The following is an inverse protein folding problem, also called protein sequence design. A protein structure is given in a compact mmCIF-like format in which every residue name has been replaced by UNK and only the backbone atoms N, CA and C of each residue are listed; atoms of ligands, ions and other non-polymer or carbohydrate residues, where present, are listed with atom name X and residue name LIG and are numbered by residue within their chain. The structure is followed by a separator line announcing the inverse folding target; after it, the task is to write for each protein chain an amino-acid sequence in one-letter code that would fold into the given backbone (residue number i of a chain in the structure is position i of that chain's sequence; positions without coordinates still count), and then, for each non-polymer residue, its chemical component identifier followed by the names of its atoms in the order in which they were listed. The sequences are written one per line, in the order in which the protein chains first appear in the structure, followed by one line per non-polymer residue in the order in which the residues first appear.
data_IF_918129377746
#
_entry.id   IF_918129377746
#
_cell.length_a   1.000
_cell.length_b   1.000
_cell.length_c   1.000
_cell.angle_alpha   90.00
_cell.angle_beta   90.00
_cell.angle_gamma   90.00
#
_symmetry.space_group_name_H-M   'P 1'
#
loop_
_entity.id
_entity.type
_entity.pdbx_description
1 polymer ?
#
# COMPACT_ATOMS: atom_id res chain seq x y z
N UNK A 1 5.61 8.99 8.98
CA UNK A 1 5.31 7.62 8.69
C UNK A 1 4.71 7.68 7.43
N UNK A 2 4.84 6.21 6.55
CA UNK A 2 4.40 6.12 4.75
C UNK A 2 2.70 5.51 5.63
N UNK A 3 1.96 5.66 4.81
CA UNK A 3 0.58 4.31 5.40
C UNK A 3 -0.04 4.23 3.62
N UNK A 4 0.21 2.61 2.82
CA UNK A 4 -0.40 2.40 1.84
C UNK A 4 -1.55 1.61 2.03
N UNK A 5 -2.42 1.61 1.14
CA UNK A 5 -3.27 1.00 0.70
C UNK A 5 -2.81 0.10 -0.29
N UNK A 6 -2.59 -0.97 -0.37
CA UNK A 6 -2.13 -1.97 -1.10
C UNK A 6 -2.58 -2.11 -2.52
N UNK A 7 -3.84 -2.36 -1.87
CA UNK A 7 -4.85 -2.77 -3.09
C UNK A 7 -5.22 -1.21 -4.40
N UNK A 8 -5.77 -0.33 -3.43
CA UNK A 8 -5.68 0.94 -4.26
C UNK A 8 -4.20 0.91 -5.01
N UNK A 9 -2.83 0.65 -4.82
CA UNK A 9 -1.90 1.23 -5.23
C UNK A 9 -1.67 0.09 -5.99
N UNK A 10 -2.29 -1.56 -5.84
CA UNK A 10 -2.22 -2.45 -7.31
C UNK A 10 -2.74 -2.14 -8.25
N UNK A 11 -4.09 -1.65 -8.03
CA UNK A 11 -5.40 -1.18 -9.37
C UNK A 11 -4.59 0.11 -10.31
N UNK A 12 -4.31 1.12 -9.25
CA UNK A 12 -3.77 1.89 -9.76
C UNK A 12 -2.68 1.35 -10.56
N UNK A 13 -1.53 1.11 -10.64
CA UNK A 13 -0.13 0.49 -10.71
C UNK A 13 -0.33 -0.39 -12.37
N UNK A 14 -1.29 -1.28 -11.70
CA UNK A 14 -1.76 -1.98 -13.11
C UNK A 14 -2.23 -1.08 -14.50
N UNK A 15 -2.94 -0.19 -14.14
CA UNK A 15 -4.23 0.50 -14.91
C UNK A 15 -3.26 1.78 -15.66
N UNK A 16 -2.06 2.30 -14.90
CA UNK A 16 -1.13 3.48 -15.71
C UNK A 16 0.04 2.75 -15.40
N UNK A 17 0.86 1.70 -15.32
CA UNK A 17 1.93 0.77 -15.80
C UNK A 17 1.73 -0.19 -16.70
N UNK A 18 0.39 -0.67 -16.59
CA UNK A 18 0.28 -2.57 -17.03
C UNK A 18 1.18 -3.44 -16.03
N UNK A 19 2.08 -3.37 -15.12
CA UNK A 19 2.97 -3.99 -14.39
C UNK A 19 2.62 -3.84 -12.56
N UNK A 20 2.81 -4.45 -12.16
CA UNK A 20 2.41 -4.44 -10.25
C UNK A 20 3.74 -5.06 -9.78
N UNK A 21 5.05 -5.28 -10.02
CA UNK A 21 6.10 -6.12 -9.48
C UNK A 21 7.21 -4.57 -8.35
N UNK A 22 5.82 -3.69 -8.40
CA UNK A 22 6.64 -2.60 -6.97
C UNK A 22 7.51 -3.07 -6.17
N UNK A 23 8.78 -2.44 -5.52
CA UNK A 23 9.51 -2.30 -4.62
C UNK A 23 8.91 -1.53 -3.83
N UNK A 24 8.53 -1.99 -2.70
CA UNK A 24 7.77 -1.19 -1.68
C UNK A 24 8.86 0.12 -0.72
N UNK A 25 9.96 -0.64 -0.95
CA UNK A 25 11.33 -0.15 0.02
C UNK A 25 11.82 0.97 -0.67
N UNK A 26 11.90 0.90 -2.40
CA UNK A 26 12.35 2.08 -2.81
C UNK A 26 11.38 3.15 -3.13
N UNK A 27 10.16 2.72 -3.13
CA UNK A 27 9.00 3.66 -3.29
C UNK A 27 8.99 4.66 -2.03
N UNK A 28 8.83 3.82 -1.04
CA UNK A 28 8.80 4.87 0.67
C UNK A 28 10.09 5.69 0.55
N UNK A 29 11.06 4.96 0.39
CA UNK A 29 12.44 6.02 0.02
C UNK A 29 12.10 7.13 -0.98
N UNK A 30 11.62 7.12 -2.28
CA UNK A 30 11.05 8.29 -2.42
C UNK A 30 10.00 9.02 -2.75
N UNK A 31 8.69 8.86 -1.56
CA UNK A 31 8.61 9.43 -1.41
C UNK A 31 8.47 10.45 0.16
N UNK A 32 9.19 9.70 0.65
CA UNK A 32 9.54 10.16 2.17
C UNK A 32 11.04 11.88 2.04
N UNK A 33 11.59 11.43 0.69
CA UNK A 33 12.65 12.50 0.21
C UNK A 33 13.69 12.60 1.16
N UNK A 34 13.73 13.71 2.32
CA UNK A 34 14.87 13.65 3.08
C UNK A 34 14.06 13.56 4.27
N UNK A 35 13.10 13.43 4.48
CA UNK A 35 12.02 13.13 5.92
C UNK A 35 12.76 11.71 6.47
N UNK A 36 13.14 11.35 8.07
CA UNK A 36 13.10 10.55 8.41
C UNK A 36 12.21 9.41 8.05
N UNK A 37 12.27 8.44 7.72
CA UNK A 37 11.13 7.15 7.62
C UNK A 37 11.63 6.74 9.47
N UNK A 38 10.03 7.23 9.81
CA UNK A 38 9.75 6.13 11.23
C UNK A 38 9.14 4.78 11.01
N UNK A 39 7.90 4.45 10.46
CA UNK A 39 7.51 3.10 9.85
C UNK A 39 6.86 3.12 8.50
N UNK A 40 6.94 2.27 8.13
CA UNK A 40 5.55 2.17 6.50
C UNK A 40 4.91 1.08 7.08
N UNK A 41 3.50 1.33 6.86
CA UNK A 41 2.29 0.44 6.87
C UNK A 41 1.69 0.59 5.56
N UNK A 42 1.74 -1.20 5.51
CA UNK A 42 1.16 -1.56 4.23
C UNK A 42 -0.05 -2.90 4.53
N UNK A 43 -1.29 -2.22 3.81
CA UNK A 43 -2.48 -2.27 4.19
C UNK A 43 -3.07 -3.05 2.92
N UNK A 44 -3.32 -4.86 3.10
CA UNK A 44 -3.87 -5.46 2.13
C UNK A 44 -5.18 -6.58 2.32
N UNK A 45 -5.87 -6.73 1.93
CA UNK A 45 -6.88 -8.13 2.21
C UNK A 45 -6.29 -9.07 2.10
N UNK A 46 -6.66 -10.43 2.20
CA UNK A 46 -5.44 -11.72 2.36
C UNK A 46 -6.51 -12.26 1.16
N UNK A 47 -6.24 -13.05 -0.21
CA UNK A 47 -7.05 -13.85 -0.87
C UNK A 47 -7.31 -14.91 0.13
N UNK A 48 -8.49 -15.58 -0.35
CA UNK A 48 -8.91 -16.90 -0.10
C UNK A 48 -8.23 -18.16 -0.33
N UNK A 49 -7.18 -19.19 -0.07
CA UNK A 49 -6.33 -20.17 -0.68
C UNK A 49 -7.29 -20.97 -1.64
N UNK A 50 -8.09 -21.47 -0.60
CA UNK A 50 -9.61 -22.45 -1.45
C UNK A 50 -10.01 -21.89 -2.60
N UNK A 51 -10.72 -20.53 -2.85
CA UNK A 51 -11.24 -20.00 -3.81
C UNK A 51 -10.15 -19.75 -4.95
N UNK A 52 -8.81 -19.09 -4.82
CA UNK A 52 -8.34 -18.56 -5.68
C UNK A 52 -6.36 -19.03 -5.35
N UNK A 53 -6.23 -20.21 -5.55
CA UNK A 53 -4.82 -20.48 -4.52
C UNK A 53 -3.88 -20.57 -5.47
N UNK A 54 -3.53 -20.19 -6.92
CA UNK A 54 -3.08 -19.40 -7.70
C UNK A 54 -2.44 -18.20 -7.21
N UNK A 55 -3.76 -17.40 -6.95
CA UNK A 55 -3.55 -15.64 -6.85
C UNK A 55 -2.83 -16.13 -5.33
N UNK A 56 -3.76 -16.67 -4.26
CA UNK A 56 -3.23 -16.85 -3.30
C UNK A 56 -1.66 -17.16 -2.97
N UNK A 57 -0.50 -17.85 -3.55
CA UNK A 57 0.52 -18.09 -3.36
C UNK A 57 1.35 -16.84 -3.90
N UNK A 58 1.10 -16.71 -5.04
CA UNK A 58 1.91 -15.17 -5.31
C UNK A 58 1.39 -14.08 -5.04
N UNK A 59 0.52 -13.96 -4.15
CA UNK A 59 0.12 -12.74 -3.47
C UNK A 59 0.66 -13.09 -2.04
N UNK A 60 0.97 -14.03 -1.29
CA UNK A 60 1.72 -14.46 -0.67
C UNK A 60 3.60 -14.41 -0.10
N UNK A 61 3.95 -14.43 -1.63
CA UNK A 61 5.33 -14.00 -2.22
C UNK A 61 5.53 -12.73 -2.12
N UNK A 62 4.89 -11.69 -2.54
CA UNK A 62 4.54 -10.79 -2.71
C UNK A 62 4.43 -9.71 -0.94
N UNK A 63 3.75 -10.72 -0.43
CA UNK A 63 3.68 -9.90 0.76
C UNK A 63 4.77 -10.17 1.66
N UNK A 64 5.57 -11.44 1.46
CA UNK A 64 6.43 -12.17 2.32
C UNK A 64 8.12 -10.91 1.75
N UNK A 65 7.81 -10.38 0.64
CA UNK A 65 9.13 -9.46 0.21
C UNK A 65 8.96 -8.13 1.01
N UNK A 66 7.70 -7.40 1.56
CA UNK A 66 7.01 -6.07 2.15
C UNK A 66 7.33 -6.49 3.15
N UNK A 67 6.98 -7.34 3.88
CA UNK A 67 7.33 -7.57 5.14
C UNK A 67 9.25 -8.12 5.89
N UNK A 68 9.85 -8.64 4.41
CA UNK A 68 10.97 -8.17 4.55
C UNK A 68 11.60 -7.21 4.56
N UNK A 69 11.09 -5.82 4.03
CA UNK A 69 11.62 -4.63 3.90
C UNK A 69 11.69 -3.83 5.05
N UNK A 70 13.15 -3.19 5.61
CA UNK A 70 13.07 -2.60 7.06
C UNK A 70 11.71 -1.40 7.23
N UNK A 71 11.75 -1.10 8.65
CA UNK A 71 10.82 -0.47 9.00
C UNK A 71 9.69 -0.74 8.33
N UNK A 72 9.17 -1.86 7.90
CA UNK A 72 7.75 -2.04 7.05
C UNK A 72 6.57 -3.28 7.88
N UNK A 73 5.65 -2.95 8.37
CA UNK A 73 4.59 -3.98 8.46
C UNK A 73 3.15 -4.13 8.03
N UNK A 74 2.78 -5.65 8.43
CA UNK A 74 1.50 -5.84 7.22
C UNK A 74 0.68 -5.37 8.38
N UNK A 75 -0.38 -4.61 7.46
CA UNK A 75 -1.62 -4.91 8.22
C UNK A 75 -2.66 -5.76 7.52
N UNK A 76 -3.33 -6.83 7.55
CA UNK A 76 -4.03 -7.52 6.78
C UNK A 76 -5.46 -8.09 7.18
N UNK A 77 -6.16 -7.51 6.32
CA UNK A 77 -7.65 -7.79 6.46
C UNK A 77 -8.17 -8.75 5.73
N UNK A 78 -8.96 -9.53 4.70
CA UNK A 78 -9.65 -10.18 4.45
C UNK A 78 -10.40 -10.08 3.13
N UNK A 79 -10.69 -11.01 2.16
CA UNK A 79 -11.48 -10.85 1.08
C UNK A 79 -12.78 -11.76 2.06
N UNK A 80 -14.04 -11.22 1.65
CA UNK A 80 -15.07 -11.86 1.11
C UNK A 80 -15.71 -12.18 -0.09
N UNK A 81 -16.42 -13.88 0.67
CA UNK A 81 -16.68 -14.34 -1.03
C UNK A 81 -17.79 -14.79 -1.20
N UNK A 82 -18.42 -14.00 -0.78
CA UNK A 82 -19.86 -13.91 -1.37
C UNK A 82 -20.63 -14.42 -2.64
N UNK A 83 -21.20 -15.61 -2.79
CA UNK A 83 -21.41 -16.41 -4.29
C UNK A 83 -20.26 -16.37 -5.20
N UNK A 84 -19.15 -16.79 -4.58
CA UNK A 84 -17.95 -16.69 -5.60
C UNK A 84 -18.52 -18.32 -5.99
N UNK A 85 -18.42 -17.99 -7.77
CA UNK A 85 -16.94 -17.39 -8.36
C UNK A 85 -18.53 -16.20 -9.22
N UNK A 86 -19.66 -16.29 -9.25
CA UNK A 86 -20.43 -15.54 -9.70
C UNK A 86 -20.16 -14.23 -9.58
N UNK A 87 -19.91 -14.03 -8.14
CA UNK A 87 -19.51 -12.54 -7.77
C UNK A 87 -18.05 -12.12 -7.22
N UNK A 88 -17.48 -11.22 -7.58
CA UNK A 88 -16.21 -10.93 -7.56
C UNK A 88 -15.98 -10.55 -5.31
N UNK A 89 -14.88 -11.12 -5.16
CA UNK A 89 -15.03 -11.01 -3.97
C UNK A 89 -14.84 -9.50 -3.55
N UNK A 90 -15.24 -9.00 -2.22
CA UNK A 90 -14.84 -7.65 -2.00
C UNK A 90 -13.93 -7.58 -0.84
N UNK A 91 -13.01 -6.61 -0.30
CA UNK A 91 -12.19 -6.04 0.82
C UNK A 91 -13.16 -6.30 2.14
N UNK A 92 -12.94 -6.10 3.21
CA UNK A 92 -13.39 -6.05 4.17
C UNK A 92 -12.41 -5.81 5.72
N UNK A 93 -12.45 -4.56 6.17
CA UNK A 93 -11.82 -3.84 7.08
C UNK A 93 -10.61 -3.24 6.78
N UNK A 94 -10.03 -3.05 5.72
CA UNK A 94 -8.75 -2.19 5.21
C UNK A 94 -9.00 -0.98 5.87
N UNK A 95 -9.77 -0.25 5.52
CA UNK A 95 -10.36 1.04 5.39
C UNK A 95 -9.97 1.51 6.72
N UNK A 96 -11.19 1.18 7.61
CA UNK A 96 -11.00 0.89 9.12
C UNK A 96 -9.52 0.66 9.58
N UNK A 97 -9.05 -0.29 9.03
CA UNK A 97 -7.47 -0.28 9.85
C UNK A 97 -6.41 0.71 9.60
N UNK A 98 -6.49 1.31 8.32
CA UNK A 98 -5.76 2.20 8.06
C UNK A 98 -6.08 3.56 8.47
N UNK A 99 -7.58 3.77 8.60
CA UNK A 99 -7.67 5.45 8.89
C UNK A 99 -7.67 5.32 10.73
N UNK A 100 -7.66 4.07 11.16
CA UNK A 100 -7.34 3.53 12.85
C UNK A 100 -5.98 4.10 13.22
N UNK A 101 -5.29 3.26 12.59
CA UNK A 101 -4.05 3.52 12.49
C UNK A 101 -3.68 4.64 12.52
N UNK A 102 -3.96 5.60 11.46
CA UNK A 102 -3.20 7.01 10.59
C UNK A 102 -3.50 7.72 12.42
N UNK A 103 -4.92 7.81 12.75
CA UNK A 103 -5.53 8.90 13.39
C UNK A 103 -4.65 8.22 14.90
N UNK A 104 -4.63 7.12 15.10
CA UNK A 104 -3.94 6.88 16.79
C UNK A 104 -2.66 7.12 16.77
N UNK A 105 -1.70 6.98 15.59
CA UNK A 105 -0.42 7.06 15.66
C UNK A 105 -0.37 9.02 15.59
N UNK A 106 -1.40 9.34 15.22
CA UNK A 106 -1.46 10.90 15.46
C UNK A 106 -1.84 11.19 16.39
N UNK A 107 -2.19 10.83 17.49
CA UNK A 107 -2.91 11.43 18.54
C UNK A 107 -1.44 11.18 19.80
N UNK A 108 -0.94 9.55 19.24
CA UNK A 108 0.49 9.53 19.60
C UNK A 108 1.44 10.11 19.74
N UNK A 109 1.73 11.50 19.04
CA UNK A 109 2.32 12.02 17.86
C UNK A 109 3.93 11.39 17.62
N UNK A 110 3.45 9.97 17.02
CA UNK A 110 4.22 9.33 16.59
C UNK A 110 5.27 9.74 15.19
N UNK A 111 4.65 10.90 14.66
CA UNK A 111 5.05 11.28 12.72
C UNK A 111 4.60 12.98 13.46
N UNK A 112 5.00 13.47 12.69
CA UNK A 112 5.24 14.93 12.18
C UNK A 112 4.46 15.06 10.68
N UNK A 113 4.58 14.41 9.81
CA UNK A 113 3.94 14.12 8.71
C UNK A 113 3.79 12.19 8.16
N UNK A 114 2.13 12.42 7.94
CA UNK A 114 1.79 11.21 7.15
C UNK A 114 1.61 11.47 5.83
N UNK A 115 2.83 10.35 4.94
CA UNK A 115 2.11 10.03 3.82
C UNK A 115 1.51 8.65 3.75
N UNK A 116 0.12 9.35 3.00
CA UNK A 116 -1.09 8.32 2.34
C UNK A 116 -0.67 8.44 1.22
N UNK A 117 -0.53 6.88 0.46
CA UNK A 117 -0.73 6.38 -0.80
C UNK A 117 -2.42 6.00 -0.95
N UNK A 118 -3.01 6.22 -1.28
CA UNK A 118 -4.20 6.13 -1.56
C UNK A 118 -5.05 7.15 -2.40
N UNK A 119 -5.85 6.70 -3.31
CA UNK A 119 -6.52 7.30 -4.15
C UNK A 119 -8.13 7.68 -3.71
N UNK A 120 -8.69 6.97 -2.45
CA UNK A 120 -9.72 6.58 -2.07
C UNK A 120 -10.28 8.11 -1.39
N UNK A 121 -11.45 8.66 -1.50
CA UNK A 121 -11.97 9.68 -0.91
C UNK A 121 -12.56 9.41 0.68
N UNK A 122 -12.49 7.95 0.93
CA UNK A 122 -13.02 7.82 2.51
C UNK A 122 -11.88 8.43 3.33
N UNK A 123 -10.66 8.30 3.29
CA UNK A 123 -9.88 8.75 3.76
C UNK A 123 -9.95 10.05 4.33
N UNK A 124 -11.05 11.39 3.65
CA UNK A 124 -10.66 12.77 3.46
C UNK A 124 -11.03 13.03 4.95
N UNK A 125 -11.91 12.84 5.56
CA UNK A 125 -12.32 12.92 7.59
C UNK A 125 -11.32 12.41 8.43
N UNK A 126 -10.25 10.86 7.87
CA UNK A 126 -9.35 10.68 8.32
C UNK A 126 -8.22 11.98 8.37
N UNK A 127 -7.57 12.32 7.32
CA UNK A 127 -6.89 13.70 7.17
C UNK A 127 -6.88 14.49 7.79
N UNK A 128 -8.12 15.08 7.83
CA UNK A 128 -9.06 16.15 8.62
C UNK A 128 -8.16 15.97 9.95
N UNK A 129 -8.61 14.61 10.73
CA UNK A 129 -8.35 14.58 11.89
C UNK A 129 -6.94 14.50 12.47
N UNK A 130 -5.91 14.16 11.35
CA UNK A 130 -4.80 14.54 11.76
C UNK A 130 -4.19 15.54 11.20
N UNK A 131 -4.88 16.88 10.50
CA UNK A 131 -4.69 18.14 10.40
C UNK A 131 -4.76 19.04 12.05
N UNK A 132 -6.35 18.63 12.44
CA UNK A 132 -6.85 19.19 13.43
C UNK A 132 -6.25 18.77 14.38
N UNK A 133 -5.07 17.75 15.11
CA UNK A 133 -4.22 17.40 16.06
C UNK A 133 -3.21 18.23 15.48
N UNK A 134 -2.74 18.84 14.51
CA UNK A 134 -1.78 19.54 14.49
C UNK A 134 -0.09 18.87 13.70
N UNK A 135 -0.38 17.67 13.07
CA UNK A 135 0.26 17.13 12.27
C UNK A 135 -0.34 17.38 10.59
N UNK A 136 0.92 17.27 9.82
CA UNK A 136 0.62 17.15 8.00
C UNK A 136 0.50 16.61 7.53
N UNK A 137 -0.74 15.97 6.66
CA UNK A 137 -0.79 14.79 5.71
C UNK A 137 -0.23 15.33 4.26
N UNK A 138 0.54 14.31 3.59
CA UNK A 138 0.96 14.27 2.16
C UNK A 138 0.43 13.25 1.73
N UNK A 139 -0.72 13.70 0.16
CA UNK A 139 -1.36 12.46 -0.59
C UNK A 139 -0.28 12.43 -1.33
N UNK A 140 -0.32 10.66 -1.94
CA UNK A 140 0.46 10.33 -2.86
C UNK A 140 -0.51 9.80 -3.96
N UNK A 141 -0.61 10.06 -4.96
CA UNK A 141 -1.34 9.63 -6.04
C UNK A 141 -1.04 9.46 -7.72
N UNK A 142 -1.89 8.92 -8.29
CA UNK A 142 -1.55 8.20 -9.58
C UNK A 142 -2.54 9.14 -10.36
N UNK A 143 -2.00 9.78 -11.40
CA UNK A 143 -2.91 10.36 -12.79
C UNK A 143 -2.88 11.71 -12.22
N UNK A 144 -3.56 12.50 -13.30
CA UNK A 144 -3.89 13.60 -13.54
C UNK A 144 -4.65 14.77 -12.19
N UNK A 145 -5.04 15.76 -12.17
CA UNK A 145 -5.46 16.70 -11.19
C UNK A 145 -7.00 16.12 -10.84
N UNK A 146 -7.38 15.76 -12.03
CA UNK A 146 -9.05 15.37 -12.19
C UNK A 146 -9.00 13.73 -11.08
N UNK A 147 -8.33 13.06 -10.89
CA UNK A 147 -8.12 11.93 -10.14
C UNK A 147 -7.99 12.40 -8.22
N UNK A 148 -9.44 12.05 -7.63
CA UNK A 148 -9.25 12.15 -6.04
C UNK A 148 -9.22 13.85 -5.80
N UNK A 149 -10.11 14.47 -6.27
CA UNK A 149 -9.93 15.58 -6.16
C UNK A 149 -10.15 16.42 -4.46
N UNK A 150 -11.11 15.56 -4.00
CA UNK A 150 -11.58 15.81 -2.54
C UNK A 150 -10.21 15.52 -1.46
N UNK A 151 -9.51 14.34 -2.19
CA UNK A 151 -7.82 13.87 -1.10
C UNK A 151 -7.21 15.06 -1.38
N UNK A 152 -6.77 15.92 -2.60
CA UNK A 152 -6.13 16.89 -3.07
C UNK A 152 -6.53 18.07 -2.13
N UNK A 153 -7.54 18.12 -2.09
CA UNK A 153 -8.22 19.74 -1.62
C UNK A 153 -7.86 19.96 0.33
N UNK A 154 -7.63 18.19 0.78
CA UNK A 154 -7.60 18.08 2.07
C UNK A 154 -5.87 17.98 2.48
N UNK A 155 -5.57 17.36 1.55
CA UNK A 155 -3.83 17.38 1.99
C UNK A 155 -3.13 18.54 1.92
N UNK A 156 -2.20 18.62 2.94
CA UNK A 156 -0.85 19.68 3.01
C UNK A 156 -0.36 19.20 1.63
N UNK A 157 -0.23 18.44 0.83
CA UNK A 157 0.83 18.36 -0.21
C UNK A 157 0.59 17.14 -0.73
N UNK A 158 0.61 17.67 -2.16
CA UNK A 158 -0.03 16.09 -3.26
C UNK A 158 1.35 15.63 -3.80
N UNK A 159 1.84 14.58 -3.68
CA UNK A 159 2.87 13.61 -4.30
C UNK A 159 2.04 13.43 -5.95
N UNK A 160 2.41 13.67 -7.06
CA UNK A 160 2.14 12.61 -7.81
C UNK A 160 2.92 11.61 -8.24
N UNK A 161 2.75 10.32 -8.41
CA UNK A 161 3.17 8.90 -8.17
C UNK A 161 3.00 8.61 -9.91
N UNK A 162 4.56 9.42 -10.59
CA UNK A 162 4.39 9.05 -12.07
C UNK A 162 5.68 8.30 -12.12
N UNK A 163 5.81 7.91 -13.79
CA UNK A 163 7.28 7.03 -14.24
C UNK A 163 8.34 7.95 -13.58
N UNK A 164 8.83 8.93 -13.44
CA UNK A 164 9.79 9.68 -12.95
C UNK A 164 9.99 9.28 -11.36
N UNK A 165 9.15 9.36 -10.72
CA UNK A 165 9.22 9.25 -9.42
C UNK A 165 9.48 7.26 -9.18
N UNK A 166 8.63 6.60 -9.80
CA UNK A 166 8.99 5.14 -10.03
C UNK A 166 10.08 4.29 -10.73
N UNK A 167 11.02 5.59 -11.72
CA UNK A 167 12.38 4.99 -12.00
C UNK A 167 13.16 4.47 -10.52
N UNK A 168 13.37 3.13 -11.29
CA UNK A 168 14.31 2.07 -10.14
C UNK A 168 13.41 1.83 -9.31
N UNK A 169 12.37 1.92 -8.83
CA UNK A 169 11.57 1.45 -7.66
C UNK A 169 10.65 0.17 -8.28
N UNK A 170 11.32 -0.27 -9.77
CA UNK A 170 10.81 -1.78 -9.84
C UNK A 170 11.26 -2.95 -9.53
N UNK A 171 10.98 -3.96 -9.41
CA UNK A 171 12.00 -5.23 -8.74
C UNK A 171 12.70 -5.91 -10.37
N UNK A 172 13.48 -6.35 -10.57
CA UNK A 172 14.46 -6.74 -11.11
C UNK A 172 14.07 -7.89 -11.42
N UNK A 173 13.56 -8.29 -13.09
CA UNK A 173 13.13 -9.38 -13.51
C UNK A 173 13.76 -11.13 -13.16
N UNK A 174 15.41 -10.52 -12.76
CA UNK A 174 16.15 -11.96 -12.00
C UNK A 174 15.44 -11.78 -10.63
N UNK A 175 15.31 -10.96 -9.72
CA UNK A 175 14.90 -11.51 -8.25
C UNK A 175 13.33 -12.56 -7.59
N UNK A 176 12.65 -12.89 -9.33
CA UNK A 176 11.60 -13.54 -9.17
C UNK A 176 11.91 -14.66 -9.37
N UNK A 177 13.29 -15.32 -9.49
CA UNK A 177 13.70 -16.79 -9.36
C UNK A 177 14.63 -17.36 -8.35
N UNK A 178 14.28 -16.45 -7.46
CA UNK A 178 15.60 -16.96 -6.05
C UNK A 178 14.34 -18.04 -4.93
N UNK A 179 13.15 -18.19 -5.01
CA UNK A 179 12.66 -19.24 -4.59
C UNK A 179 12.08 -20.44 -4.80
N UNK A 180 13.34 -21.31 -5.82
CA UNK A 180 13.17 -22.50 -6.10
C UNK A 180 12.82 -23.04 -4.45
N UNK A 181 11.99 -24.23 -4.71
CA UNK A 181 11.64 -25.15 -3.41
C UNK A 181 12.68 -25.99 -3.11
N UNK A 182 13.21 -25.76 -1.68
CA UNK A 182 14.59 -27.25 -1.87
C UNK A 182 14.11 -28.50 -1.78
N UNK A 183 14.54 -29.13 -3.31
CA UNK A 183 14.76 -30.72 -3.76
C UNK A 183 14.80 -31.03 -2.41
N UNK A 184 14.04 -32.40 -2.03
CA UNK A 184 14.54 -33.11 -0.97
C UNK A 184 15.29 -33.98 -1.39
N UNK A 185 16.36 -33.73 -0.56
CA UNK A 185 17.22 -35.46 -0.87
C UNK A 185 16.80 -36.26 0.40
N UNK A 186 16.55 -37.52 -0.89
CA UNK A 186 16.01 -39.25 -0.32
C UNK A 186 17.67 -39.49 -0.03
N UNK A 187 17.72 -39.94 0.94
CA UNK A 187 18.70 -40.92 1.35
C UNK A 187 17.48 -42.30 2.15
#
# INVERSE_FOLDING_TARGET
MVFIDGSNLYHSLKMVFNRTDLDIGKLCQKLIEKKRLVRCYYYNATVGMKQEPERYHRQQAFLASVQATPYTELRLGHLVYNNWPATPPYEKGIDIMLTTDLLTHSFKRNYDVAILVAGDTDYVGAIQGVKNNGQNVEVALFGKESTSRPLRDVADRVITIDGRLLKNCWKNSHQAQAVSPMTKATA
#
